data_IF_457252889134
#
_entry.id   IF_457252889134
#
_cell.length_a   1.000
_cell.length_b   1.000
_cell.length_c   1.000
_cell.angle_alpha   90.00
_cell.angle_beta   90.00
_cell.angle_gamma   90.00
#
_symmetry.space_group_name_H-M   'P 1'
#
loop_
_entity.id
_entity.type
_entity.pdbx_description
1 polymer ?
#
# COMPACT_ATOMS: atom_id res chain seq x y z
N UNK A 1 -11.05 2.94 9.55
CA UNK A 1 -11.15 2.94 7.76
C UNK A 1 -10.50 1.98 7.36
N UNK A 2 -11.24 1.86 5.43
CA UNK A 2 -10.80 1.07 4.54
C UNK A 2 -9.86 2.20 3.84
N UNK A 3 -9.12 1.79 3.20
CA UNK A 3 -8.41 2.25 1.81
C UNK A 3 -8.32 1.68 0.67
N UNK A 4 -8.35 1.96 -0.48
CA UNK A 4 -7.51 0.85 -1.31
C UNK A 4 -6.32 1.34 -1.51
N UNK A 5 -5.92 0.15 -2.34
CA UNK A 5 -4.27 0.18 -1.99
C UNK A 5 -3.85 0.08 -3.63
N UNK A 6 -2.99 1.17 -4.17
CA UNK A 6 -2.22 1.18 -5.57
C UNK A 6 -1.07 0.99 -5.09
N UNK A 7 -0.29 0.75 -5.83
CA UNK A 7 1.01 -0.10 -6.29
C UNK A 7 1.68 0.27 -7.42
N UNK A 8 2.74 1.16 -7.84
CA UNK A 8 3.06 1.67 -8.92
C UNK A 8 2.06 1.96 -9.80
N UNK A 9 1.10 3.02 -9.48
CA UNK A 9 -0.17 3.23 -10.17
C UNK A 9 -1.29 2.26 -10.32
N UNK A 10 -0.94 0.79 -9.71
CA UNK A 10 -2.04 -0.19 -10.19
C UNK A 10 -2.78 -0.68 -8.99
N UNK A 11 -3.91 -0.73 -9.25
CA UNK A 11 -4.95 -0.79 -8.02
C UNK A 11 -4.52 -2.34 -7.70
N UNK A 12 -4.39 -2.80 -6.08
CA UNK A 12 -4.03 -3.96 -5.93
C UNK A 12 -5.15 -4.55 -5.17
N UNK A 13 -5.83 -3.92 -4.24
CA UNK A 13 -6.91 -4.19 -3.37
C UNK A 13 -7.33 -3.15 -2.51
N UNK A 14 -8.17 -3.39 -1.14
CA UNK A 14 -8.45 -2.76 -0.02
C UNK A 14 -8.17 -3.00 0.84
N UNK A 15 -7.80 -2.52 1.91
CA UNK A 15 -7.24 -2.40 3.00
C UNK A 15 -8.12 -2.35 4.79
N UNK A 16 -8.90 -2.78 5.50
CA UNK A 16 -8.85 -4.21 5.27
C UNK A 16 -9.77 -4.76 4.23
N UNK A 17 -9.52 -6.38 3.85
CA UNK A 17 -8.23 -7.55 4.66
C UNK A 17 -7.21 -7.20 4.30
N UNK A 18 -6.69 -6.26 2.85
CA UNK A 18 -5.14 -6.61 2.38
C UNK A 18 -4.37 -6.08 3.64
N UNK A 19 -3.23 -6.59 3.94
CA UNK A 19 -2.68 -6.49 4.85
C UNK A 19 -0.97 -6.59 4.47
N UNK A 20 -0.72 -7.63 3.93
CA UNK A 20 0.40 -7.90 3.71
C UNK A 20 0.66 -8.27 2.33
N UNK A 21 1.47 -7.49 1.50
CA UNK A 21 1.64 -7.67 -0.30
C UNK A 21 3.05 -7.90 -0.34
N UNK A 22 3.92 -9.11 -0.94
CA UNK A 22 4.94 -9.76 -1.74
C UNK A 22 5.07 -8.62 -3.07
N UNK A 23 5.78 -8.14 -2.93
CA UNK A 23 6.34 -7.18 -3.98
C UNK A 23 8.17 -7.98 -4.71
N UNK A 24 7.90 -7.47 -5.68
CA UNK A 24 9.49 -7.82 -6.28
C UNK A 24 10.63 -7.06 -5.86
N UNK A 25 11.96 -7.23 -5.61
CA UNK A 25 12.70 -6.27 -5.06
C UNK A 25 12.79 -5.42 -5.90
N UNK A 26 12.95 -3.97 -5.36
CA UNK A 26 13.51 -2.89 -6.01
C UNK A 26 12.50 -1.85 -5.24
N UNK A 27 12.11 -0.40 -5.76
CA UNK A 27 12.01 0.64 -5.12
C UNK A 27 10.35 0.89 -5.72
N UNK A 28 9.06 1.23 -5.08
CA UNK A 28 7.91 1.04 -5.33
C UNK A 28 6.98 1.67 -4.69
N UNK A 29 6.00 2.64 -5.37
CA UNK A 29 5.43 3.46 -4.36
C UNK A 29 3.66 3.05 -4.27
N UNK A 30 3.78 3.06 -2.78
CA UNK A 30 2.38 2.74 -2.43
C UNK A 30 1.69 3.75 -2.32
N UNK A 31 0.14 3.56 -1.97
CA UNK A 31 -0.76 4.48 -2.11
C UNK A 31 -1.92 4.19 -1.86
N UNK A 32 -2.20 4.74 -0.99
CA UNK A 32 -3.56 4.57 0.15
C UNK A 32 -4.56 5.74 0.32
N UNK A 33 -5.54 5.09 -0.80
CA UNK A 33 -6.79 6.22 -1.00
C UNK A 33 -8.14 6.00 -0.51
N UNK A 34 -8.62 6.84 0.36
CA UNK A 34 -10.26 6.75 0.79
C UNK A 34 -10.50 8.15 0.46
N UNK A 35 -11.73 7.97 0.08
CA UNK A 35 -12.72 8.96 -0.79
C UNK A 35 -12.52 10.33 0.16
N UNK A 36 -12.99 10.24 1.58
CA UNK A 36 -13.13 11.37 2.66
C UNK A 36 -11.67 11.69 3.24
N UNK A 37 -11.23 10.96 2.97
CA UNK A 37 -9.18 11.81 3.43
C UNK A 37 -8.52 11.74 2.31
N UNK A 38 -7.25 13.05 2.47
CA UNK A 38 -6.02 12.39 1.85
C UNK A 38 -5.40 11.58 1.43
N UNK A 39 -4.67 11.32 0.68
CA UNK A 39 -4.12 9.70 0.00
C UNK A 39 -2.85 9.74 0.49
N UNK A 40 -2.36 8.76 1.18
CA UNK A 40 -1.17 8.12 1.80
C UNK A 40 -0.18 7.86 0.85
N UNK A 41 0.93 8.32 0.57
CA UNK A 41 2.07 7.83 -0.15
C UNK A 41 3.26 7.32 0.86
N UNK A 42 3.04 6.29 0.32
CA UNK A 42 4.68 5.98 1.17
C UNK A 42 5.66 5.22 -0.48
N UNK A 43 7.10 5.59 -0.50
CA UNK A 43 7.96 4.93 -1.18
C UNK A 43 8.78 3.93 -0.15
N UNK A 44 8.75 2.74 -0.74
CA UNK A 44 9.46 2.10 -0.21
C UNK A 44 10.48 1.08 -0.92
N UNK A 45 11.59 0.21 -0.35
CA UNK A 45 12.74 -0.28 -0.78
C UNK A 45 12.35 -2.08 -0.21
N UNK A 46 12.07 -2.74 -1.34
CA UNK A 46 12.00 -3.94 -1.26
C UNK A 46 12.68 -4.68 -1.68
N UNK A 47 13.26 -5.42 -0.42
CA UNK A 47 14.76 -7.23 -0.82
C UNK A 47 14.15 -8.04 -0.87
N UNK A 48 14.57 -8.71 -1.82
CA UNK A 48 13.93 -10.22 -1.93
C UNK A 48 13.62 -10.90 -0.90
N UNK A 49 12.60 -11.38 -0.78
CA UNK A 49 12.00 -12.29 0.11
C UNK A 49 11.13 -11.66 0.93
N UNK A 50 11.61 -10.30 0.77
CA UNK A 50 10.37 -9.08 2.08
C UNK A 50 8.60 -9.56 1.66
N UNK A 51 8.25 -9.29 2.59
CA UNK A 51 6.68 -8.52 2.37
C UNK A 51 6.33 -6.92 2.98
N UNK A 52 5.41 -6.52 2.13
CA UNK A 52 5.60 -5.13 3.21
C UNK A 52 4.11 -5.48 3.53
N UNK A 53 3.65 -4.76 4.38
CA UNK A 53 2.80 -4.75 5.47
C UNK A 53 2.01 -3.59 5.64
N UNK A 54 0.88 -3.34 5.05
CA UNK A 54 -0.18 -2.26 5.38
C UNK A 54 -0.24 -1.57 6.26
N UNK A 55 -0.18 -0.64 6.91
CA UNK A 55 -0.42 -0.38 8.44
C UNK A 55 -1.16 0.76 8.53
N UNK A 56 -1.86 1.72 7.42
CA UNK A 56 -2.08 3.29 7.60
C UNK A 56 -3.39 3.01 7.97
N UNK A 57 -3.81 4.36 8.85
CA UNK A 57 -5.13 4.34 9.61
C UNK A 57 -5.22 6.09 9.11
N UNK A 58 -6.55 5.93 8.41
CA UNK A 58 -7.19 7.52 8.36
C UNK A 58 -7.86 7.81 9.58
N UNK A 59 -7.52 8.68 9.87
CA UNK A 59 -8.47 9.32 11.31
C UNK A 59 -9.68 10.66 10.64
#
# INVERSE_FOLDING_TARGET
PWGEIYIDGRKFGVSPPLRDIALKPGQHRIEIRNPGFASYVQLVEVRAGEEIRIRHRFQ
#
